data_IF_072491570226
#
_entry.id   IF_072491570226
#
_cell.length_a   1.000
_cell.length_b   1.000
_cell.length_c   1.000
_cell.angle_alpha   90.00
_cell.angle_beta   90.00
_cell.angle_gamma   90.00
#
_symmetry.space_group_name_H-M   'P 1'
#
loop_
_entity.id
_entity.type
_entity.pdbx_description
1 polymer ?
#
# COMPACT_ATOMS: atom_id res chain seq x y z
N UNK A 1 -18.43 -4.13 20.52
CA UNK A 1 -19.82 -3.29 20.29
C UNK A 1 -19.05 -2.48 19.34
N UNK A 2 -19.38 -2.09 18.02
CA UNK A 2 -18.56 -1.09 17.27
C UNK A 2 -19.48 0.05 17.74
N UNK A 3 -19.27 1.63 18.24
CA UNK A 3 -19.35 2.42 18.54
C UNK A 3 -19.78 3.16 16.89
N UNK A 4 -20.96 3.13 16.57
CA UNK A 4 -21.22 3.84 15.25
C UNK A 4 -21.58 5.00 15.62
N UNK A 5 -20.73 5.55 14.89
CA UNK A 5 -21.24 6.96 14.52
C UNK A 5 -22.51 8.19 14.77
N UNK A 6 -22.71 8.83 15.69
CA UNK A 6 -24.10 9.18 15.50
C UNK A 6 -24.44 10.12 13.92
N UNK A 7 -22.96 10.56 13.32
CA UNK A 7 -22.90 11.43 12.50
C UNK A 7 -23.29 10.25 10.89
N UNK A 8 -24.02 10.47 10.00
CA UNK A 8 -23.89 9.81 9.05
C UNK A 8 -23.94 10.76 7.75
N UNK A 9 -23.76 10.35 6.57
CA UNK A 9 -23.22 11.17 5.10
C UNK A 9 -23.37 10.27 3.91
N UNK A 10 -24.71 10.94 2.99
CA UNK A 10 -25.49 10.77 1.89
C UNK A 10 -24.65 11.40 0.29
N UNK A 11 -24.22 11.11 -0.13
CA UNK A 11 -23.19 11.49 -1.47
C UNK A 11 -24.53 11.34 -2.42
N UNK A 12 -24.60 12.34 -3.29
CA UNK A 12 -25.42 12.83 -4.39
C UNK A 12 -24.49 12.71 -5.92
N UNK A 13 -24.21 11.84 -6.73
CA UNK A 13 -23.76 12.58 -8.13
C UNK A 13 -24.91 13.22 -8.80
N UNK A 14 -24.42 14.28 -9.34
CA UNK A 14 -25.48 14.89 -10.18
C UNK A 14 -25.32 14.16 -11.35
N UNK A 15 -26.62 14.34 -12.10
CA UNK A 15 -26.97 13.10 -13.03
C UNK A 15 -26.37 14.05 -14.51
N UNK A 16 -26.12 15.17 -14.36
CA UNK A 16 -25.66 15.64 -15.57
C UNK A 16 -24.34 16.32 -15.86
N UNK A 17 -23.60 16.34 -14.19
CA UNK A 17 -22.45 16.83 -14.19
C UNK A 17 -20.99 15.66 -13.41
N UNK A 18 -20.62 16.09 -13.20
CA UNK A 18 -19.21 15.44 -12.33
C UNK A 18 -19.15 15.40 -10.98
N UNK A 19 -20.30 16.61 -10.67
CA UNK A 19 -20.28 17.11 -9.18
C UNK A 19 -20.77 16.18 -8.61
N UNK A 20 -20.02 15.61 -6.68
CA UNK A 20 -20.34 14.95 -5.84
C UNK A 20 -20.95 16.02 -4.80
N UNK A 21 -22.42 15.94 -4.60
CA UNK A 21 -22.72 16.66 -3.65
C UNK A 21 -22.93 16.09 -1.93
N UNK A 22 -23.08 16.65 -1.17
CA UNK A 22 -23.35 15.90 0.49
C UNK A 22 -24.60 16.17 0.99
N UNK A 23 -24.83 15.22 1.83
CA UNK A 23 -26.08 15.45 2.45
C UNK A 23 -25.57 14.77 4.27
N UNK A 24 -25.56 15.73 5.02
CA UNK A 24 -25.12 15.23 6.59
C UNK A 24 -26.28 15.46 7.35
N UNK A 25 -26.24 14.24 8.02
CA UNK A 25 -27.27 13.84 9.52
C UNK A 25 -26.52 13.50 10.79
N UNK A 26 -27.05 13.86 11.47
CA UNK A 26 -26.89 13.79 12.81
C UNK A 26 -27.97 12.88 13.93
N UNK A 27 -27.92 11.49 13.85
CA UNK A 27 -29.08 10.92 14.76
C UNK A 27 -30.34 10.60 13.87
N UNK A 28 -29.89 10.56 12.16
CA UNK A 28 -31.17 10.84 11.38
C UNK A 28 -31.29 11.89 11.09
N UNK A 29 -31.46 13.05 12.15
CA UNK A 29 -32.01 14.44 11.37
C UNK A 29 -30.76 15.03 10.38
N UNK A 30 -31.43 15.60 9.31
CA UNK A 30 -30.51 16.39 8.66
C UNK A 30 -29.99 17.49 9.16
N UNK A 31 -28.17 17.89 9.04
CA UNK A 31 -27.45 18.65 9.79
C UNK A 31 -26.49 19.26 8.97
N UNK A 32 -25.88 20.96 9.45
CA UNK A 32 -25.15 21.32 8.19
C UNK A 32 -23.74 20.84 8.39
N UNK A 33 -22.99 21.17 7.10
CA UNK A 33 -21.50 20.82 6.82
C UNK A 33 -20.80 22.33 6.42
N UNK A 34 -20.05 21.82 6.22
CA UNK A 34 -19.14 23.11 5.70
C UNK A 34 -17.56 22.59 5.01
N UNK A 35 -17.34 23.06 4.25
CA UNK A 35 -15.36 22.86 3.38
C UNK A 35 -14.87 23.08 4.34
N UNK A 36 -13.74 22.57 4.69
CA UNK A 36 -12.77 22.82 5.87
C UNK A 36 -11.56 23.06 4.42
N UNK A 37 -11.08 24.40 4.61
CA UNK A 37 -9.51 24.37 3.45
C UNK A 37 -8.41 24.66 4.15
N UNK A 38 -7.49 24.79 3.76
CA UNK A 38 -6.12 25.50 4.13
C UNK A 38 -4.90 24.56 4.35
N UNK A 39 -3.89 24.54 4.96
CA UNK A 39 -3.15 24.01 4.85
C UNK A 39 -3.12 22.36 6.03
N UNK A 40 -3.94 22.15 7.09
CA UNK A 40 -4.23 21.43 8.01
C UNK A 40 -5.36 20.25 7.01
N UNK A 41 -5.97 20.78 6.77
CA UNK A 41 -7.36 20.07 5.59
C UNK A 41 -6.32 19.10 4.57
N UNK A 42 -5.56 19.87 3.86
CA UNK A 42 -5.11 19.18 2.80
C UNK A 42 -3.64 18.41 2.97
N UNK A 43 -3.35 18.90 4.24
CA UNK A 43 -2.40 17.21 4.99
C UNK A 43 -3.30 16.44 5.63
N UNK A 44 -4.64 16.37 5.84
CA UNK A 44 -5.23 15.71 6.51
C UNK A 44 -6.25 14.58 5.27
N UNK A 45 -6.12 14.75 3.94
CA UNK A 45 -7.01 14.71 2.72
C UNK A 45 -5.68 13.70 2.26
N UNK A 46 -4.28 14.30 2.61
CA UNK A 46 -2.87 13.73 1.89
C UNK A 46 -2.67 12.16 2.94
N UNK A 47 -2.97 12.46 3.96
CA UNK A 47 -2.52 11.10 4.59
C UNK A 47 -4.35 10.34 4.53
N UNK A 48 -5.20 10.52 3.93
CA UNK A 48 -6.25 9.69 3.92
C UNK A 48 -6.12 8.67 2.35
N UNK A 49 -5.76 9.83 1.65
CA UNK A 49 -5.25 8.62 0.17
C UNK A 49 -3.85 7.98 0.84
N UNK A 50 -3.14 7.82 1.63
CA UNK A 50 -2.31 7.27 1.82
C UNK A 50 -2.33 5.80 2.85
N UNK A 51 -3.49 6.27 3.95
CA UNK A 51 -4.38 5.55 4.31
C UNK A 51 -5.06 4.22 3.51
N UNK A 52 -5.67 5.14 2.78
CA UNK A 52 -6.19 3.72 1.66
C UNK A 52 -5.39 3.03 0.68
N UNK A 53 -3.97 3.81 0.31
CA UNK A 53 -3.45 3.04 -0.72
C UNK A 53 -2.38 1.70 0.55
N UNK A 54 -1.99 2.34 1.27
CA UNK A 54 -2.05 1.10 2.38
C UNK A 54 -3.10 -0.08 2.50
N UNK A 55 -4.55 0.33 3.08
CA UNK A 55 -5.40 -1.09 2.99
C UNK A 55 -5.08 -1.51 0.88
N UNK A 56 -5.07 -0.83 -0.17
CA UNK A 56 -4.98 -2.04 -1.03
C UNK A 56 -3.77 -2.53 -1.17
N UNK A 57 -2.81 -1.99 -0.24
CA UNK A 57 -1.51 -3.00 -0.21
C UNK A 57 -1.94 -4.19 0.94
N UNK A 58 -2.39 -4.14 2.01
CA UNK A 58 -2.99 -5.27 2.55
C UNK A 58 -4.30 -6.44 2.26
N UNK A 59 -4.88 -5.66 1.48
CA UNK A 59 -5.72 -6.59 0.52
C UNK A 59 -4.74 -7.09 -0.97
N UNK A 60 -3.73 -6.17 -1.54
CA UNK A 60 -2.87 -7.46 -2.21
C UNK A 60 -1.89 -8.52 -1.86
N UNK A 61 -1.16 -8.24 -0.72
CA UNK A 61 -0.66 -8.90 0.29
C UNK A 61 -1.37 -10.09 0.76
N UNK A 62 -2.88 -10.32 1.13
CA UNK A 62 -3.49 -11.00 1.36
C UNK A 62 -3.96 -12.29 0.37
N UNK A 63 -4.85 -11.73 -0.86
CA UNK A 63 -4.55 -12.26 -1.93
C UNK A 63 -4.00 -13.02 -2.22
N UNK A 64 -2.08 -12.44 -1.93
CA UNK A 64 -0.90 -12.94 -2.27
C UNK A 64 -0.95 -14.20 -1.43
N UNK A 65 -0.83 -14.55 -0.13
CA UNK A 65 -0.77 -14.98 0.91
C UNK A 65 -2.00 -16.36 -0.05
N UNK A 66 -2.89 -16.53 -0.67
CA UNK A 66 -4.00 -17.25 -0.84
C UNK A 66 -3.60 -17.81 -2.52
N UNK A 67 -3.07 -16.92 -3.43
CA UNK A 67 -2.44 -17.43 -4.20
C UNK A 67 -0.98 -17.77 -4.99
N UNK A 68 -0.03 -17.97 -3.89
CA UNK A 68 1.45 -17.93 -4.11
C UNK A 68 1.52 -18.86 -5.31
N UNK A 69 1.17 -19.82 -5.56
CA UNK A 69 1.64 -20.59 -6.75
C UNK A 69 1.15 -20.23 -7.87
N UNK A 70 0.25 -19.43 -8.07
CA UNK A 70 -0.25 -18.87 -9.84
C UNK A 70 0.35 -18.07 -9.86
N UNK A 71 0.27 -17.76 -11.50
CA UNK A 71 0.69 -16.97 -12.62
C UNK A 71 0.36 -15.58 -12.32
N UNK A 72 -0.28 -15.34 -11.57
CA UNK A 72 -1.47 -13.98 -11.31
C UNK A 72 -0.64 -13.42 -9.47
N UNK A 73 0.09 -14.23 -9.30
CA UNK A 73 1.09 -13.96 -7.92
C UNK A 73 1.65 -12.66 -7.99
N UNK A 74 2.84 -12.77 -9.59
CA UNK A 74 3.86 -11.50 -9.55
C UNK A 74 3.27 -10.11 -10.16
N UNK A 75 1.83 -10.24 -10.75
CA UNK A 75 1.11 -9.33 -11.23
C UNK A 75 0.50 -8.33 -10.00
N UNK A 76 0.33 -9.11 -8.91
CA UNK A 76 -0.36 -8.85 -7.60
C UNK A 76 0.53 -8.38 -6.57
N UNK A 77 1.71 -8.61 -6.61
CA UNK A 77 3.21 -8.70 -6.19
C UNK A 77 3.50 -6.95 -6.43
N UNK A 78 3.54 -6.79 -8.16
CA UNK A 78 4.09 -5.70 -8.74
C UNK A 78 3.18 -4.49 -8.52
N UNK A 79 1.63 -4.75 -8.56
CA UNK A 79 0.79 -4.00 -8.07
C UNK A 79 0.71 -3.32 -6.04
N UNK A 80 1.32 -4.44 -5.21
CA UNK A 80 1.55 -4.18 -4.07
C UNK A 80 2.91 -2.76 -4.00
N UNK A 81 3.89 -3.63 -5.02
CA UNK A 81 5.43 -2.34 -4.82
C UNK A 81 5.02 -1.46 -5.26
N UNK A 82 4.60 -1.10 -6.33
CA UNK A 82 4.10 -0.15 -6.89
C UNK A 82 3.10 0.80 -5.72
N UNK A 83 1.91 0.19 -5.41
CA UNK A 83 0.99 1.42 -4.61
C UNK A 83 1.71 1.77 -2.95
N UNK A 84 2.89 0.75 -2.56
CA UNK A 84 3.53 0.80 -0.93
C UNK A 84 4.49 2.26 -1.76
N UNK A 85 5.15 1.81 -2.81
CA UNK A 85 6.00 3.19 -3.35
C UNK A 85 5.36 4.37 -3.72
N UNK A 86 4.00 4.78 -3.92
CA UNK A 86 3.32 5.86 -3.83
C UNK A 86 3.19 6.49 -2.44
N UNK A 87 3.32 5.87 -1.29
CA UNK A 87 3.33 6.11 -0.07
C UNK A 87 4.48 7.14 0.37
N UNK A 88 5.56 7.02 -0.72
CA UNK A 88 7.04 7.49 0.12
C UNK A 88 7.54 8.19 -1.29
N UNK A 89 7.07 8.13 -2.44
CA UNK A 89 7.43 9.31 -3.49
C UNK A 89 6.94 10.36 -3.29
N UNK A 90 7.71 11.31 -3.78
CA UNK A 90 6.52 13.49 -3.96
C UNK A 90 6.44 13.47 -5.39
N UNK A 91 4.85 13.34 -4.68
CA UNK A 91 3.79 13.51 -6.13
C UNK A 91 3.66 14.77 -5.69
N UNK A 92 3.56 15.35 -7.00
CA UNK A 92 2.75 16.87 -7.39
C UNK A 92 1.33 17.07 -6.77
N UNK A 93 0.70 16.32 -6.95
CA UNK A 93 -1.01 16.20 -6.30
C UNK A 93 -1.32 16.02 -5.05
N UNK A 94 -0.85 15.04 -4.27
CA UNK A 94 -0.76 14.36 -2.97
C UNK A 94 -0.23 15.75 -2.47
N UNK A 95 0.90 16.29 -2.35
CA UNK A 95 1.80 17.15 -1.59
C UNK A 95 2.44 16.53 -0.57
N UNK A 96 2.85 15.51 -0.04
CA UNK A 96 2.89 14.81 0.98
C UNK A 96 3.58 13.93 0.79
N UNK A 97 4.64 13.42 1.25
CA UNK A 97 5.56 11.67 1.28
C UNK A 97 5.54 11.35 2.28
N UNK A 98 5.67 9.73 2.79
CA UNK A 98 6.16 9.66 4.00
C UNK A 98 7.58 9.69 4.35
N UNK A 99 8.01 9.74 5.10
CA UNK A 99 9.49 9.92 5.52
C UNK A 99 9.93 8.92 6.22
N UNK A 100 10.80 7.86 5.74
CA UNK A 100 10.89 6.48 5.93
C UNK A 100 11.22 6.97 7.86
N UNK A 101 12.67 7.87 8.01
CA UNK A 101 12.42 8.41 9.23
C UNK A 101 11.59 8.87 10.56
N UNK A 102 10.41 8.98 9.99
CA UNK A 102 9.66 8.90 10.93
C UNK A 102 8.68 8.35 11.39
N UNK A 103 8.59 7.02 10.92
CA UNK A 103 7.68 5.65 10.94
C UNK A 103 8.22 4.87 11.13
N UNK A 104 9.79 4.66 11.21
CA UNK A 104 10.40 3.27 11.50
C UNK A 104 11.51 4.40 12.56
N UNK A 105 11.18 4.96 13.22
CA UNK A 105 12.64 5.09 14.69
C UNK A 105 12.41 3.94 15.40
N UNK A 106 13.90 3.87 15.69
CA UNK A 106 14.25 2.51 16.44
C UNK A 106 13.36 0.60 16.14
N UNK A 107 12.87 0.53 14.34
CA UNK A 107 12.26 -0.32 14.12
C UNK A 107 13.22 -0.99 13.15
N UNK A 108 14.38 -1.13 13.61
CA UNK A 108 15.47 -2.14 12.19
C UNK A 108 14.85 -2.93 11.68
N UNK A 109 13.83 -3.45 11.75
CA UNK A 109 13.15 -4.78 11.28
C UNK A 109 12.03 -4.06 10.09
N UNK A 110 11.45 -3.32 10.72
CA UNK A 110 10.63 -2.75 9.37
C UNK A 110 11.32 -1.84 8.59
N UNK A 111 12.46 -1.15 8.56
CA UNK A 111 13.24 0.09 7.94
C UNK A 111 13.65 -1.14 7.12
N UNK A 112 14.54 -1.98 7.30
CA UNK A 112 14.95 -3.60 6.39
C UNK A 112 13.88 -3.65 5.56
N UNK A 113 12.78 -4.04 6.04
CA UNK A 113 11.87 -4.32 5.01
C UNK A 113 11.15 -3.19 3.76
N UNK A 114 11.00 -2.11 4.70
CA UNK A 114 11.05 -1.04 3.77
C UNK A 114 12.27 -0.61 2.92
N UNK A 115 13.23 -1.04 3.13
CA UNK A 115 14.21 -0.73 2.19
C UNK A 115 14.37 -1.96 1.16
N UNK A 116 14.19 -3.29 1.39
CA UNK A 116 13.97 -3.86 0.18
C UNK A 116 12.58 -3.90 -0.65
N UNK A 117 11.73 -3.50 -0.11
CA UNK A 117 10.08 -2.98 -1.04
C UNK A 117 10.74 -2.08 -2.43
N UNK A 118 11.61 -1.06 -1.44
CA UNK A 118 11.79 0.22 -2.40
C UNK A 118 12.88 0.45 -3.42
N UNK A 119 13.87 -0.98 -2.63
CA UNK A 119 14.82 -1.54 -3.54
C UNK A 119 14.22 -2.19 -4.94
N UNK A 120 13.14 -3.47 -4.69
CA UNK A 120 12.28 -4.07 -5.57
C UNK A 120 11.58 -3.00 -6.42
N UNK A 121 10.80 -1.82 -5.92
CA UNK A 121 10.29 -0.94 -6.89
C UNK A 121 10.98 -0.57 -8.03
N UNK A 122 12.36 0.43 -7.43
CA UNK A 122 13.40 0.98 -8.55
C UNK A 122 14.05 -0.25 -9.52
N UNK A 123 14.28 -1.18 -8.77
CA UNK A 123 15.39 -2.17 -9.56
C UNK A 123 14.66 -3.12 -10.91
N UNK A 124 13.36 -3.40 -9.75
CA UNK A 124 13.00 -5.19 -10.20
C UNK A 124 11.36 -4.20 -11.02
N UNK A 125 10.77 -3.48 -10.61
CA UNK A 125 9.63 -3.39 -11.37
C UNK A 125 9.73 -2.18 -12.78
N UNK A 126 10.81 -1.60 -11.90
CA UNK A 126 11.04 -0.04 -12.89
C UNK A 126 11.81 -0.28 -14.13
N UNK A 127 13.45 -1.45 -13.91
CA UNK A 127 13.78 -1.82 -14.59
C UNK A 127 14.84 -2.59 -15.44
N UNK A 128 13.86 -3.51 -14.87
CA UNK A 128 13.90 -4.78 -15.17
C UNK A 128 15.63 -5.66 -14.96
N UNK A 129 15.87 -4.89 -13.86
CA UNK A 129 17.38 -5.06 -13.77
C UNK A 129 17.32 -6.53 -12.78
N UNK A 130 18.60 -7.52 -13.44
CA UNK A 130 18.81 -8.51 -12.35
C UNK A 130 18.57 -8.62 -10.80
N UNK A 131 17.69 -9.07 -10.50
CA UNK A 131 17.06 -8.70 -8.96
C UNK A 131 17.08 -10.51 -8.78
N UNK A 132 17.68 -10.23 -7.02
CA UNK A 132 17.15 -11.57 -6.56
C UNK A 132 15.94 -12.22 -6.99
N UNK A 133 15.33 -11.80 -7.83
CA UNK A 133 13.71 -12.79 -7.92
C UNK A 133 13.77 -12.69 -9.69
N UNK A 134 14.32 -12.07 -10.61
CA UNK A 134 14.73 -12.82 -11.72
C UNK A 134 16.20 -13.12 -11.66
N UNK A 135 16.60 -14.82 -11.45
CA UNK A 135 18.09 -15.33 -11.56
C UNK A 135 17.66 -16.82 -12.69
N UNK A 136 18.17 -16.60 -13.86
CA UNK A 136 18.15 -17.48 -14.98
C UNK A 136 19.87 -18.12 -15.14
N UNK A 137 19.86 -19.28 -14.45
CA UNK A 137 20.72 -20.42 -14.90
C UNK A 137 20.42 -21.32 -15.33
N UNK A 138 21.68 -21.90 -16.18
CA UNK A 138 21.68 -22.77 -17.28
C UNK A 138 22.23 -23.78 -16.71
N UNK A 139 21.49 -25.14 -16.49
CA UNK A 139 21.51 -26.55 -16.19
C UNK A 139 21.77 -27.28 -16.87
N UNK A 140 22.55 -28.12 -16.87
CA UNK A 140 22.82 -29.31 -17.40
C UNK A 140 22.82 -30.79 -16.66
N UNK A 141 21.04 -31.31 -16.68
CA UNK A 141 21.40 -32.90 -16.09
C UNK A 141 22.06 -33.51 -16.84
N UNK A 142 22.71 -34.60 -16.56
CA UNK A 142 23.40 -35.69 -17.38
C UNK A 142 23.04 -37.54 -16.38
N UNK A 143 22.74 -38.15 -17.11
CA UNK A 143 22.55 -39.45 -16.74
C UNK A 143 22.96 -40.58 -17.50
N UNK A 144 23.99 -41.19 -17.80
CA UNK A 144 24.30 -42.33 -18.75
C UNK A 144 24.71 -41.44 -19.73
N UNK A 145 24.04 -42.20 -21.07
CA UNK A 145 24.39 -41.17 -22.52
C UNK A 145 23.02 -40.07 -22.57
N UNK A 146 22.23 -40.13 -21.79
CA UNK A 146 21.01 -38.98 -21.77
C UNK A 146 21.83 -37.78 -21.19
N UNK A 147 21.01 -36.83 -21.75
CA UNK A 147 21.68 -35.37 -20.94
C UNK A 147 20.35 -34.62 -21.34
N UNK A 148 19.93 -33.44 -20.38
CA UNK A 148 18.96 -32.85 -20.60
C UNK A 148 19.46 -31.06 -20.07
N UNK A 149 19.61 -29.84 -20.76
CA UNK A 149 19.64 -28.67 -20.44
C UNK A 149 18.08 -28.49 -20.11
N UNK A 150 18.60 -27.72 -18.73
CA UNK A 150 17.13 -27.01 -18.11
C UNK A 150 17.50 -25.25 -17.60
N UNK A 151 16.44 -24.55 -17.73
CA UNK A 151 16.95 -23.26 -17.05
C UNK A 151 15.84 -23.58 -15.62
N UNK A 152 16.15 -24.18 -14.64
CA UNK A 152 14.82 -23.67 -13.72
C UNK A 152 14.91 -22.20 -13.38
N UNK A 153 13.94 -21.84 -14.20
CA UNK A 153 13.44 -20.42 -13.67
C UNK A 153 12.43 -20.39 -12.60
N UNK A 154 13.45 -20.19 -11.49
CA UNK A 154 13.08 -20.03 -9.71
C UNK A 154 12.56 -18.35 -10.25
N UNK A 155 11.83 -18.17 -11.07
CA UNK A 155 10.93 -16.77 -10.24
C UNK A 155 10.96 -16.05 -9.02
N UNK A 156 11.42 -16.15 -8.07
CA UNK A 156 11.03 -15.43 -6.89
C UNK A 156 10.56 -14.35 -7.08
N UNK A 157 9.32 -14.33 -8.10
CA UNK A 157 8.89 -13.00 -8.05
C UNK A 157 8.15 -12.12 -7.42
N UNK A 158 7.71 -12.83 -6.20
CA UNK A 158 7.36 -12.59 -4.57
C UNK A 158 7.75 -13.40 -3.32
N UNK A 159 7.60 -11.97 -2.50
CA UNK A 159 7.98 -12.57 -0.97
C UNK A 159 7.01 -13.85 -0.36
N UNK A 160 7.65 -15.22 -0.41
CA UNK A 160 6.39 -16.32 0.70
C UNK A 160 6.83 -16.23 2.16
N UNK A 161 5.73 -16.71 2.63
CA UNK A 161 6.08 -17.21 4.71
C UNK A 161 6.08 -16.53 4.87
N UNK A 162 7.27 -16.12 5.73
CA UNK A 162 7.49 -15.83 6.82
C UNK A 162 7.87 -14.41 6.21
N UNK A 163 8.45 -14.08 5.03
CA UNK A 163 8.99 -12.82 4.75
C UNK A 163 7.69 -12.17 3.95
N UNK A 164 6.58 -12.71 3.73
CA UNK A 164 5.33 -12.09 3.40
C UNK A 164 4.62 -11.31 4.52
N UNK A 165 4.67 -12.06 5.10
CA UNK A 165 4.14 -12.32 6.68
C UNK A 165 4.57 -10.71 7.63
N UNK A 166 5.90 -10.56 7.17
CA UNK A 166 6.75 -9.33 7.62
C UNK A 166 6.30 -7.99 6.74
N UNK A 167 5.88 -8.03 5.28
CA UNK A 167 5.40 -7.37 4.56
C UNK A 167 4.02 -6.44 4.85
N UNK A 168 3.07 -8.02 5.35
CA UNK A 168 1.86 -7.54 5.99
C UNK A 168 1.73 -6.49 7.21
N UNK A 169 2.94 -6.92 8.12
CA UNK A 169 3.65 -6.21 9.70
C UNK A 169 3.35 -5.22 9.30
N UNK A 170 4.60 -5.22 8.56
CA UNK A 170 5.06 -3.80 7.71
C UNK A 170 3.87 -2.82 7.61
N UNK A 171 2.54 -3.57 6.81
CA UNK A 171 1.45 -2.48 6.23
C UNK A 171 0.29 -2.02 7.10
N UNK A 172 0.77 -3.41 8.14
CA UNK A 172 -0.40 -2.69 9.89
C UNK A 172 0.31 -1.54 10.73
N UNK A 173 1.70 -1.76 10.87
CA UNK A 173 2.35 -0.86 11.66
C UNK A 173 2.64 0.42 10.92
N UNK A 174 2.84 0.62 9.42
CA UNK A 174 2.55 2.40 8.74
C UNK A 174 0.63 2.50 9.16
N UNK A 175 0.37 1.70 8.58
CA UNK A 175 -1.66 2.52 8.74
C UNK A 175 -1.93 2.50 9.99
N UNK A 176 -1.35 2.54 11.37
CA UNK A 176 -1.45 2.68 12.63
C UNK A 176 -0.77 3.78 13.04
N UNK A 177 0.16 4.24 12.53
CA UNK A 177 0.92 5.51 12.62
C UNK A 177 0.65 6.42 12.00
N UNK A 178 0.15 6.00 10.59
CA UNK A 178 -0.66 7.22 9.76
C UNK A 178 -2.25 7.43 10.25
N UNK A 179 -2.58 6.29 10.61
CA UNK A 179 -4.27 6.70 11.54
C UNK A 179 -4.03 7.83 12.85
N UNK A 180 -3.14 7.32 13.46
CA UNK A 180 -2.87 8.29 14.69
C UNK A 180 -2.35 9.99 14.26
N UNK A 181 -1.12 10.23 13.24
CA UNK A 181 -1.12 11.52 13.12
C UNK A 181 -2.90 11.94 12.40
N UNK A 182 -3.30 11.20 11.49
CA UNK A 182 -4.92 11.56 11.50
C UNK A 182 -5.91 12.26 11.97
N UNK A 183 -5.55 11.25 13.50
CA UNK A 183 -6.20 11.86 14.98
C UNK A 183 -5.58 13.12 15.37
N UNK A 184 -4.84 13.24 15.00
CA UNK A 184 -3.70 14.40 15.52
C UNK A 184 -4.35 15.90 15.28
N UNK A 185 -4.56 15.13 13.35
CA UNK A 185 -5.12 16.60 12.53
C UNK A 185 -6.47 16.70 12.92
N UNK A 186 -7.35 16.18 13.13
CA UNK A 186 -8.87 16.15 13.15
C UNK A 186 -9.17 17.02 14.31
N UNK A 187 -8.49 16.72 15.63
CA UNK A 187 -8.45 17.44 16.75
C UNK A 187 -8.31 19.18 16.76
N UNK A 188 -7.14 19.33 15.68
CA UNK A 188 -6.60 20.23 15.53
C UNK A 188 -7.71 21.22 14.55
N UNK A 189 -8.70 20.23 13.70
CA UNK A 189 -9.86 20.87 12.37
C UNK A 189 -10.78 21.34 13.38
N UNK A 190 -11.31 20.26 14.36
CA UNK A 190 -12.35 20.83 15.56
C UNK A 190 -12.17 21.86 16.34
N UNK A 191 -10.76 22.18 16.33
CA UNK A 191 -10.59 23.57 17.78
C UNK A 191 -10.75 24.61 16.69
#
# INVERSE_FOLDING_TARGET
MEHMSKFSIKSNICPDSSEITYTTFYDGKKCQHQEVTGKIAKRRLALEYIVRDLSSCFEYLHLLKSCQESEIAKPIYDAFVIKYGKCFASGNERGLSLKPKNYFQNESMFYKTHLNIIKTRNKYVAHSDSSVYEQGEVYLATNGSESKVFIPVINYSHPTDKSLDREIELCKHLTSKVVLEIQKLDSKIKA
#
